data_IF_431824774314
#
_entry.id   IF_431824774314
#
_cell.length_a   1.000
_cell.length_b   1.000
_cell.length_c   1.000
_cell.angle_alpha   90.00
_cell.angle_beta   90.00
_cell.angle_gamma   90.00
#
_symmetry.space_group_name_H-M   'P 1'
#
loop_
_entity.id
_entity.type
_entity.pdbx_description
1 polymer ?
#
# COMPACT_ATOMS: atom_id res chain seq x y z
N UNK A 1 -14.67 24.68 47.07
CA UNK A 1 -15.00 23.71 46.86
C UNK A 1 -15.79 23.87 45.32
N UNK A 2 -16.17 24.84 44.75
CA UNK A 2 -17.03 25.21 43.38
C UNK A 2 -15.87 25.89 42.42
N UNK A 3 -14.62 26.33 42.83
CA UNK A 3 -13.71 26.28 41.97
C UNK A 3 -12.91 25.72 40.95
N UNK A 4 -13.13 24.17 41.57
CA UNK A 4 -12.15 23.00 40.96
C UNK A 4 -13.12 22.36 40.04
N UNK A 5 -14.25 22.45 40.12
CA UNK A 5 -15.23 21.83 39.20
C UNK A 5 -15.37 22.58 37.63
N UNK A 6 -14.83 23.88 37.64
CA UNK A 6 -14.90 24.68 36.75
C UNK A 6 -13.54 24.25 35.64
N UNK A 7 -12.47 23.86 36.34
CA UNK A 7 -11.46 23.82 35.97
C UNK A 7 -11.34 21.91 35.18
N UNK A 8 -12.35 21.11 35.69
CA UNK A 8 -12.31 20.01 35.37
C UNK A 8 -13.30 20.06 34.25
N UNK A 9 -14.82 20.71 34.08
CA UNK A 9 -15.29 20.80 32.95
C UNK A 9 -14.44 21.77 31.93
N UNK A 10 -13.39 22.15 31.75
CA UNK A 10 -12.77 22.95 30.95
C UNK A 10 -11.59 22.16 30.46
N UNK A 11 -11.52 21.55 31.01
CA UNK A 11 -10.02 20.67 30.43
C UNK A 11 -11.17 19.21 30.03
N UNK A 12 -12.17 19.22 30.28
CA UNK A 12 -12.80 17.47 29.57
C UNK A 12 -13.65 18.53 28.51
N UNK A 13 -13.62 20.20 27.95
CA UNK A 13 -14.27 20.34 27.02
C UNK A 13 -12.84 20.70 25.95
N UNK A 14 -11.74 20.88 26.51
CA UNK A 14 -10.30 21.09 25.90
C UNK A 14 -10.16 19.64 25.20
N UNK A 15 -10.07 18.42 25.96
CA UNK A 15 -9.87 16.84 25.32
C UNK A 15 -10.99 16.45 24.19
N UNK A 16 -12.84 17.04 24.23
CA UNK A 16 -13.31 16.84 23.49
C UNK A 16 -13.18 17.29 21.83
N UNK A 17 -12.20 18.39 21.87
CA UNK A 17 -12.23 19.05 20.72
C UNK A 17 -10.50 18.47 20.07
N UNK A 18 -10.15 17.32 20.38
CA UNK A 18 -9.00 16.59 19.34
C UNK A 18 -9.13 15.45 18.60
N UNK A 19 -10.79 15.21 18.67
CA UNK A 19 -11.59 13.89 18.10
C UNK A 19 -12.08 13.56 16.94
N UNK A 20 -12.25 14.81 16.23
CA UNK A 20 -12.23 15.70 14.68
C UNK A 20 -11.16 15.90 14.17
N UNK A 21 -10.38 15.48 14.31
CA UNK A 21 -9.10 15.77 12.84
C UNK A 21 -9.15 14.11 11.96
N UNK A 22 -10.37 14.48 11.46
CA UNK A 22 -10.57 13.79 9.78
C UNK A 22 -9.59 14.48 8.93
N UNK A 23 -8.38 14.33 9.32
CA UNK A 23 -7.54 14.58 7.75
C UNK A 23 -8.11 13.80 6.53
N UNK A 24 -8.48 14.47 5.48
CA UNK A 24 -9.10 14.58 4.30
C UNK A 24 -9.19 13.14 3.34
N UNK A 25 -8.86 11.86 4.44
CA UNK A 25 -9.16 10.99 4.03
C UNK A 25 -10.80 10.69 3.75
N UNK A 26 -10.70 9.77 2.31
CA UNK A 26 -12.20 9.46 1.59
C UNK A 26 -13.29 9.05 2.92
N UNK A 27 -13.97 9.84 3.00
CA UNK A 27 -15.49 9.22 3.35
C UNK A 27 -15.90 8.14 3.04
N UNK A 28 -15.41 7.29 3.26
CA UNK A 28 -15.64 5.53 2.85
C UNK A 28 -17.42 5.88 2.90
N UNK A 29 -18.27 4.71 1.96
CA UNK A 29 -19.49 4.96 2.09
C UNK A 29 -19.88 4.03 3.69
N UNK A 30 -21.16 4.05 3.79
CA UNK A 30 -21.41 3.48 5.75
C UNK A 30 -20.81 1.80 5.30
N UNK A 31 -20.17 1.22 6.43
CA UNK A 31 -20.06 0.15 6.52
C UNK A 31 -20.74 -0.69 6.21
N UNK A 32 -21.41 -1.83 5.45
CA UNK A 32 -22.43 -2.37 5.08
C UNK A 32 -22.14 -3.96 5.96
N UNK A 33 -23.02 -4.83 5.97
CA UNK A 33 -22.62 -5.46 6.30
C UNK A 33 -21.85 -6.80 5.86
N UNK A 34 -20.58 -6.56 6.35
CA UNK A 34 -19.30 -7.73 5.65
C UNK A 34 -19.23 -9.10 6.55
N UNK A 35 -19.11 -10.62 5.88
CA UNK A 35 -19.33 -11.49 5.88
C UNK A 35 -17.70 -11.94 6.09
N UNK A 36 -17.50 -12.35 7.08
CA UNK A 36 -15.64 -13.19 6.67
C UNK A 36 -16.10 -14.87 7.23
N UNK A 37 -15.40 -15.49 5.80
CA UNK A 37 -15.11 -16.79 5.66
C UNK A 37 -13.94 -17.13 6.06
N UNK A 38 -13.68 -18.42 6.62
CA UNK A 38 -11.73 -19.19 6.48
C UNK A 38 -12.35 -20.07 5.23
N UNK A 39 -11.69 -19.49 4.00
CA UNK A 39 -11.11 -20.68 3.39
C UNK A 39 -9.48 -21.54 2.84
N UNK A 40 -9.61 -22.46 2.90
CA UNK A 40 -8.18 -23.16 3.29
C UNK A 40 -8.30 -24.13 1.69
N UNK A 41 -7.10 -24.22 1.02
CA UNK A 41 -6.78 -24.61 -0.02
C UNK A 41 -5.49 -25.65 -0.05
N UNK A 42 -5.49 -26.76 -0.48
CA UNK A 42 -6.53 -28.05 -1.01
C UNK A 42 -7.40 -28.13 0.23
N UNK A 43 -8.99 -28.87 -0.10
CA UNK A 43 -9.74 -29.15 0.85
C UNK A 43 -9.75 -30.17 1.40
N UNK A 44 -9.67 -30.07 3.06
CA UNK A 44 -9.48 -31.40 3.36
C UNK A 44 -10.38 -32.61 2.97
N UNK A 45 -10.00 -33.74 2.97
CA UNK A 45 -8.78 -34.55 3.48
C UNK A 45 -7.12 -34.29 2.91
N UNK A 46 -7.10 -33.74 1.29
CA UNK A 46 -6.21 -33.27 0.66
C UNK A 46 -5.34 -32.49 1.25
N UNK A 47 -4.06 -32.35 0.92
CA UNK A 47 -2.62 -30.98 1.64
C UNK A 47 -1.54 -31.43 0.24
N UNK A 48 -1.24 -30.37 0.35
CA UNK A 48 -0.05 -30.23 -0.32
C UNK A 48 1.29 -31.13 0.60
N UNK A 49 2.10 -31.77 0.04
CA UNK A 49 3.18 -32.65 0.54
C UNK A 49 3.99 -32.00 -0.10
N UNK A 50 5.18 -31.04 0.64
CA UNK A 50 6.15 -30.38 0.86
C UNK A 50 7.54 -31.61 0.86
N UNK A 51 8.13 -32.36 -0.45
CA UNK A 51 9.16 -33.36 0.28
C UNK A 51 10.45 -32.59 1.26
N UNK A 52 10.60 -33.42 2.30
CA UNK A 52 11.91 -32.54 3.09
C UNK A 52 13.62 -32.45 2.30
N UNK A 53 14.71 -31.84 2.47
CA UNK A 53 15.68 -32.15 2.08
C UNK A 53 16.28 -30.42 1.60
N UNK A 54 15.23 -29.25 1.76
CA UNK A 54 15.62 -28.72 1.76
C UNK A 54 14.75 -28.54 0.01
N UNK A 55 13.89 -29.07 -0.15
CA UNK A 55 13.13 -29.04 -1.90
C UNK A 55 12.11 -27.95 -1.51
N UNK A 56 11.32 -27.57 -2.58
CA UNK A 56 10.03 -26.53 -2.79
C UNK A 56 9.08 -27.25 -3.49
N UNK A 57 8.13 -27.11 -3.42
CA UNK A 57 6.99 -27.05 -3.89
C UNK A 57 6.59 -26.05 -4.63
N UNK A 58 6.58 -25.82 -6.17
CA UNK A 58 6.17 -24.92 -6.72
C UNK A 58 5.14 -25.66 -8.04
N UNK A 59 3.77 -24.32 -8.00
CA UNK A 59 2.52 -25.07 -8.53
C UNK A 59 1.41 -23.84 -9.26
N UNK A 60 1.02 -23.36 -10.28
CA UNK A 60 -0.46 -23.11 -10.41
C UNK A 60 -1.26 -24.00 -10.95
N UNK A 61 -2.65 -23.45 -10.11
CA UNK A 61 -3.64 -24.05 -9.91
C UNK A 61 -5.15 -23.51 -9.93
N UNK A 62 -5.83 -23.64 -10.76
CA UNK A 62 -7.58 -22.92 -10.88
C UNK A 62 -8.41 -23.55 -9.80
N UNK A 63 -8.39 -22.27 -8.93
CA UNK A 63 -9.45 -22.98 -7.88
C UNK A 63 -10.97 -22.77 -7.90
N UNK A 64 -11.67 -23.20 -8.14
CA UNK A 64 -13.40 -22.98 -8.03
C UNK A 64 -14.25 -22.94 -6.91
N UNK A 65 -13.74 -23.51 -5.98
CA UNK A 65 -13.98 -23.01 -4.81
C UNK A 65 -13.80 -21.85 -4.00
N UNK A 66 -14.55 -21.05 -4.63
CA UNK A 66 -14.25 -19.76 -3.87
C UNK A 66 -15.07 -19.04 -3.02
N UNK A 67 -14.63 -18.68 -1.95
CA UNK A 67 -15.42 -17.95 -0.36
C UNK A 67 -16.43 -17.55 -1.06
N UNK A 68 -16.90 -16.46 -2.04
CA UNK A 68 -17.79 -16.20 -2.41
C UNK A 68 -17.92 -16.10 -3.84
N UNK A 69 -19.02 -16.11 -4.79
CA UNK A 69 -19.40 -15.29 -6.04
C UNK A 69 -20.37 -13.88 -5.82
N UNK A 70 -19.76 -13.22 -7.19
CA UNK A 70 -20.82 -11.94 -7.07
C UNK A 70 -20.35 -11.14 -5.82
N UNK A 71 -19.38 -10.99 -5.23
CA UNK A 71 -18.93 -10.15 -4.02
C UNK A 71 -17.90 -8.86 -4.34
N UNK A 72 -17.70 -8.23 -3.31
CA UNK A 72 -16.50 -7.61 -3.19
C UNK A 72 -15.64 -8.25 -2.04
N UNK A 73 -14.29 -8.31 -2.38
CA UNK A 73 -13.50 -8.63 -1.58
C UNK A 73 -12.95 -7.38 -0.60
N UNK A 74 -13.27 -7.30 0.51
CA UNK A 74 -12.69 -6.32 1.20
C UNK A 74 -10.94 -6.20 1.77
N UNK A 75 -11.18 -7.84 2.38
CA UNK A 75 -9.57 -8.34 3.22
C UNK A 75 -9.72 -9.57 2.44
N UNK A 76 -8.32 -10.00 2.23
CA UNK A 76 -7.49 -11.35 2.44
C UNK A 76 -6.29 -11.37 3.47
N UNK A 77 -6.72 -12.16 4.73
CA UNK A 77 -5.70 -12.74 5.04
C UNK A 77 -5.26 -13.86 4.94
N UNK A 78 -3.86 -13.90 4.92
CA UNK A 78 -2.91 -15.11 4.24
C UNK A 78 -2.28 -16.19 5.59
N UNK A 79 -2.43 -17.54 5.54
CA UNK A 79 -1.48 -18.18 6.80
C UNK A 79 -1.35 -19.89 5.39
N UNK A 80 -0.17 -20.26 6.28
CA UNK A 80 -0.21 -21.32 6.13
C UNK A 80 -0.16 -22.28 6.98
N UNK A 81 -0.73 -23.52 6.86
CA UNK A 81 -1.05 -24.04 8.23
C UNK A 81 -0.75 -25.70 7.88
N UNK A 82 -0.50 -26.53 9.06
CA UNK A 82 -0.56 -28.08 8.80
C UNK A 82 -1.82 -28.75 8.75
N UNK A 83 -1.98 -29.35 7.57
CA UNK A 83 -3.19 -29.93 7.27
C UNK A 83 -3.03 -31.77 7.17
N UNK A 84 -3.26 -32.26 7.72
CA UNK A 84 -3.35 -34.10 7.92
C UNK A 84 -1.64 -34.34 8.19
N UNK A 85 -0.90 -33.97 8.65
CA UNK A 85 0.56 -34.02 8.72
C UNK A 85 0.10 -34.84 9.69
N UNK A 86 0.86 -36.20 10.76
CA UNK A 86 1.11 -36.55 11.73
C UNK A 86 2.09 -36.33 12.70
N UNK A 87 2.67 -35.31 12.41
CA UNK A 87 3.71 -34.59 13.17
C UNK A 87 3.19 -33.21 14.31
N UNK A 88 2.08 -32.47 13.30
CA UNK A 88 1.04 -31.37 13.35
C UNK A 88 -0.34 -31.79 13.67
N UNK A 89 -1.17 -32.40 14.60
CA UNK A 89 -2.29 -32.81 14.19
C UNK A 89 -3.28 -32.00 14.51
N UNK A 90 -2.82 -30.77 15.37
CA UNK A 90 -3.58 -29.96 16.17
C UNK A 90 -3.54 -28.54 14.41
N UNK A 91 -2.84 -28.88 13.75
CA UNK A 91 -3.26 -27.98 12.60
C UNK A 91 -3.00 -26.25 12.60
N UNK A 92 -1.61 -25.96 13.51
CA UNK A 92 -0.97 -24.97 13.81
C UNK A 92 -0.47 -24.51 12.75
N UNK A 93 -0.35 -23.13 12.40
CA UNK A 93 0.35 -22.37 11.63
C UNK A 93 1.57 -23.12 10.56
N UNK A 94 2.19 -23.00 10.21
CA UNK A 94 3.34 -23.27 9.63
C UNK A 94 4.19 -22.36 9.36
N UNK A 95 5.23 -22.25 9.82
CA UNK A 95 6.35 -20.92 9.63
C UNK A 95 7.61 -21.43 9.92
N UNK A 96 8.61 -20.98 9.01
CA UNK A 96 9.64 -21.39 9.31
C UNK A 96 10.18 -21.95 10.56
N UNK A 97 10.27 -21.19 11.69
CA UNK A 97 10.76 -21.70 12.89
C UNK A 97 9.90 -21.97 13.95
N UNK A 98 8.65 -22.79 13.53
CA UNK A 98 7.76 -22.69 14.39
C UNK A 98 8.15 -23.55 16.13
N UNK A 99 7.52 -22.43 17.17
CA UNK A 99 8.55 -22.90 18.68
C UNK A 99 8.43 -24.64 18.89
N UNK A 100 7.91 -25.72 18.41
CA UNK A 100 7.49 -26.48 18.85
C UNK A 100 8.81 -26.90 18.01
N UNK A 101 9.05 -27.19 16.49
CA UNK A 101 9.85 -27.94 15.83
C UNK A 101 10.73 -27.49 14.54
N UNK A 102 11.67 -28.08 14.15
CA UNK A 102 12.89 -28.11 13.29
C UNK A 102 12.05 -28.13 12.03
N UNK A 103 11.12 -28.06 11.81
CA UNK A 103 10.32 -27.95 10.66
C UNK A 103 10.83 -27.45 9.16
N UNK A 104 10.80 -25.97 9.31
CA UNK A 104 11.47 -25.91 8.17
C UNK A 104 10.74 -25.51 7.07
N UNK A 105 9.11 -25.45 7.28
CA UNK A 105 8.53 -25.49 6.39
C UNK A 105 8.10 -23.93 6.22
N UNK A 106 7.68 -23.22 5.12
CA UNK A 106 7.25 -21.78 5.21
C UNK A 106 6.65 -21.53 3.38
N UNK A 107 5.59 -20.78 3.41
CA UNK A 107 4.89 -20.31 2.15
C UNK A 107 6.39 -19.19 1.45
N UNK A 108 6.98 -19.25 0.49
CA UNK A 108 8.27 -18.58 0.18
C UNK A 108 7.02 -17.34 -0.65
N UNK A 109 6.47 -17.50 -1.54
CA UNK A 109 5.02 -16.54 -1.93
C UNK A 109 4.25 -17.05 -2.37
N UNK A 110 3.22 -16.42 -2.32
CA UNK A 110 1.61 -17.27 -3.00
C UNK A 110 1.14 -15.60 -4.15
N UNK A 111 0.29 -15.67 -5.13
CA UNK A 111 -0.11 -14.87 -5.87
C UNK A 111 -1.97 -15.70 -6.42
N UNK A 112 -2.56 -14.70 -6.06
CA UNK A 112 -3.66 -15.36 -6.37
C UNK A 112 -4.41 -14.22 -7.92
N UNK A 113 -4.74 -15.02 -9.12
CA UNK A 113 -4.88 -13.81 -9.93
C UNK A 113 -6.05 -14.32 -10.19
N UNK A 114 -7.25 -13.46 -10.53
CA UNK A 114 -8.36 -13.65 -11.03
C UNK A 114 -8.58 -14.31 -12.51
N UNK A 115 -9.10 -15.61 -12.39
CA UNK A 115 -9.53 -16.38 -13.51
C UNK A 115 -10.54 -15.91 -14.49
N UNK A 116 -11.26 -14.85 -14.26
CA UNK A 116 -11.47 -13.96 -15.34
C UNK A 116 -10.89 -12.40 -15.89
N UNK A 117 -9.86 -12.32 -15.34
CA UNK A 117 -9.29 -11.58 -16.17
C UNK A 117 -7.64 -11.69 -14.94
N UNK A 118 -7.06 -12.30 -16.28
CA UNK A 118 -5.71 -12.52 -16.44
C UNK A 118 -4.55 -11.21 -15.47
N UNK A 119 -4.91 -10.10 -15.70
CA UNK A 119 -4.41 -9.42 -15.86
C UNK A 119 -4.26 -8.95 -14.13
N UNK A 120 -5.48 -9.45 -13.58
CA UNK A 120 -5.50 -9.16 -12.32
C UNK A 120 -4.87 -9.70 -11.39
N UNK A 121 -3.75 -9.02 -10.40
CA UNK A 121 -3.19 -10.27 -9.62
C UNK A 121 -4.02 -9.61 -7.66
N UNK A 122 -4.85 -10.09 -7.48
CA UNK A 122 -5.51 -10.09 -6.58
C UNK A 122 -5.04 -9.35 -4.94
N UNK A 123 -3.82 -10.29 -5.17
CA UNK A 123 -2.87 -10.40 -3.86
C UNK A 123 -1.95 -11.15 -4.39
N UNK A 124 -0.41 -10.59 -3.70
CA UNK A 124 0.88 -11.64 -3.23
C UNK A 124 0.79 -11.48 -2.01
N UNK A 125 1.82 -12.67 -1.80
CA UNK A 125 2.22 -12.56 0.05
C UNK A 125 2.83 -14.02 -0.08
N UNK A 126 3.69 -14.10 1.03
CA UNK A 126 4.54 -15.12 1.07
C UNK A 126 4.87 -15.31 2.66
N UNK A 127 6.24 -15.57 3.01
CA UNK A 127 6.28 -15.63 4.58
C UNK A 127 6.06 -14.38 5.72
N UNK A 128 5.96 -13.17 5.30
CA UNK A 128 5.92 -11.90 5.64
C UNK A 128 3.99 -11.82 5.94
N UNK A 129 3.31 -12.44 5.40
CA UNK A 129 1.90 -13.04 5.83
C UNK A 129 1.09 -11.29 5.15
N UNK A 130 1.67 -10.60 4.39
CA UNK A 130 0.97 -9.27 4.06
C UNK A 130 -0.37 -9.42 3.85
N UNK A 131 -1.01 -8.56 4.38
CA UNK A 131 -2.77 -8.88 4.57
C UNK A 131 -2.97 -7.39 3.10
N UNK A 132 -4.05 -8.08 2.24
CA UNK A 132 -4.80 -7.28 1.81
C UNK A 132 -5.64 -6.54 2.81
N UNK A 133 -5.91 -5.48 2.65
CA UNK A 133 -7.36 -4.69 3.44
C UNK A 133 -7.40 -3.37 2.88
N UNK A 134 -8.76 -3.37 2.03
CA UNK A 134 -9.13 -1.65 1.26
C UNK A 134 -9.85 -1.41 2.40
N UNK A 135 -9.53 -0.10 2.41
CA UNK A 135 -10.14 1.28 2.95
C UNK A 135 -11.82 1.09 3.21
N UNK A 136 -12.34 0.81 4.34
CA UNK A 136 -14.20 0.72 4.31
C UNK A 136 -14.63 1.41 3.47
N UNK A 137 -15.33 0.87 2.54
CA UNK A 137 -16.32 1.25 1.09
C UNK A 137 -15.52 1.17 -0.04
N UNK A 138 -14.54 0.21 0.04
CA UNK A 138 -13.64 -0.51 -1.21
C UNK A 138 -13.93 -2.02 -1.40
N UNK A 139 -13.59 -2.11 -2.82
CA UNK A 139 -13.87 -3.68 -2.88
C UNK A 139 -13.04 -4.30 -3.91
N UNK A 140 -12.28 -5.30 -4.04
CA UNK A 140 -12.15 -6.20 -5.79
C UNK A 140 -12.95 -7.32 -5.54
N UNK A 141 -14.06 -6.50 -6.91
CA UNK A 141 -15.00 -7.77 -7.27
C UNK A 141 -14.48 -9.00 -7.59
N UNK A 142 -15.09 -9.64 -7.41
CA UNK A 142 -15.58 -11.30 -7.69
C UNK A 142 -16.65 -11.40 -8.67
N UNK A 143 -16.94 -11.80 -10.10
CA UNK A 143 -17.98 -11.92 -10.93
C UNK A 143 -18.26 -13.47 -10.76
N UNK A 144 -19.87 -13.40 -10.96
CA UNK A 144 -20.30 -15.28 -10.80
C UNK A 144 -19.50 -15.48 -11.99
N UNK A 145 -19.58 -16.96 -11.71
CA UNK A 145 -18.39 -18.18 -12.63
C UNK A 145 -16.91 -17.77 -12.70
N UNK A 146 -16.84 -16.90 -12.04
CA UNK A 146 -14.96 -16.38 -11.95
C UNK A 146 -14.26 -17.21 -11.11
N UNK A 147 -13.01 -18.02 -11.00
CA UNK A 147 -11.95 -18.78 -10.23
C UNK A 147 -10.97 -17.95 -9.73
N UNK A 148 -10.18 -18.37 -9.18
CA UNK A 148 -9.04 -18.19 -8.76
C UNK A 148 -8.14 -18.86 -9.43
N UNK A 149 -6.94 -18.49 -10.02
CA UNK A 149 -5.34 -18.89 -10.49
C UNK A 149 -4.52 -18.65 -8.93
N UNK A 150 -4.33 -19.83 -8.40
CA UNK A 150 -3.30 -20.06 -7.53
C UNK A 150 -2.10 -20.25 -7.74
N UNK A 151 -0.85 -19.31 -7.82
CA UNK A 151 0.31 -19.68 -7.52
C UNK A 151 1.11 -19.33 -6.33
N UNK A 152 1.37 -20.34 -6.49
CA UNK A 152 2.25 -20.73 -5.15
C UNK A 152 3.89 -20.99 -5.64
N UNK A 153 4.53 -21.02 -4.13
CA UNK A 153 5.71 -21.60 -4.13
C UNK A 153 6.09 -22.29 -2.35
N UNK A 154 5.99 -23.39 -2.02
CA UNK A 154 6.32 -23.78 -0.76
C UNK A 154 7.45 -24.73 -0.54
N UNK A 155 8.45 -23.97 0.07
CA UNK A 155 9.61 -24.15 0.79
C UNK A 155 9.67 -25.43 2.25
N UNK A 156 10.64 -26.24 2.02
CA UNK A 156 11.52 -27.18 3.04
C UNK A 156 12.74 -27.59 3.31
N UNK A 157 12.76 -26.55 3.95
CA UNK A 157 14.34 -27.11 4.54
C UNK A 157 14.35 -28.29 6.07
N UNK A 158 13.65 -28.55 6.05
CA UNK A 158 13.20 -29.54 7.18
C UNK A 158 13.73 -30.87 6.34
N UNK A 159 14.18 -32.14 7.33
CA UNK A 159 14.59 -33.33 6.95
C UNK A 159 13.48 -34.27 6.28
N UNK A 160 12.19 -34.08 6.62
CA UNK A 160 11.00 -34.68 7.02
C UNK A 160 9.44 -34.06 6.16
N UNK A 161 9.24 -34.96 5.10
CA UNK A 161 8.17 -34.08 4.18
C UNK A 161 7.26 -33.46 5.17
N UNK A 162 6.53 -32.86 4.77
CA UNK A 162 5.66 -32.17 5.51
C UNK A 162 3.88 -31.90 4.78
N UNK A 163 2.78 -31.84 5.26
CA UNK A 163 1.64 -31.71 4.90
C UNK A 163 0.90 -30.12 5.32
N UNK A 164 0.87 -29.72 4.51
CA UNK A 164 0.35 -28.15 4.16
C UNK A 164 -1.40 -27.76 3.55
N UNK A 165 -1.69 -26.81 3.90
CA UNK A 165 -2.82 -25.84 2.79
C UNK A 165 -2.26 -24.75 3.40
N UNK A 166 -2.82 -23.86 2.06
CA UNK A 166 -2.68 -22.37 2.37
C UNK A 166 -4.48 -22.30 2.69
N UNK A 167 -4.51 -21.22 3.99
CA UNK A 167 -5.79 -20.39 4.64
C UNK A 167 -5.75 -19.10 4.63
N UNK A 168 -6.67 -18.98 3.97
CA UNK A 168 -7.34 -17.25 4.15
C UNK A 168 -8.17 -16.86 4.85
N UNK A 169 -8.36 -15.92 6.07
CA UNK A 169 -9.35 -15.26 6.05
C UNK A 169 -9.96 -14.41 5.41
N UNK A 170 -10.69 -14.82 4.39
CA UNK A 170 -12.02 -13.77 3.39
C UNK A 170 -12.66 -13.05 4.14
N UNK A 171 -12.59 -11.36 3.79
CA UNK A 171 -14.01 -10.71 4.32
C UNK A 171 -14.48 -10.25 3.13
N UNK A 172 -15.69 -10.28 3.02
CA UNK A 172 -16.51 -10.14 1.69
C UNK A 172 -17.42 -9.10 1.84
N UNK A 173 -18.10 -8.55 0.98
CA UNK A 173 -19.24 -7.80 1.09
C UNK A 173 -20.17 -8.49 -0.06
N UNK A 174 -21.83 -8.64 -0.29
CA UNK A 174 -22.77 -8.72 -1.35
C UNK A 174 -23.46 -7.08 -2.10
N UNK A 175 -23.43 -5.93 -1.35
CA UNK A 175 -23.63 -4.72 -1.55
C UNK A 175 -22.42 -4.79 -2.59
N UNK A 176 -22.71 -3.61 -3.74
CA UNK A 176 -21.87 -3.71 -4.43
C UNK A 176 -21.17 -2.45 -3.90
N UNK A 177 -19.82 -2.00 -4.15
CA UNK A 177 -18.95 -1.05 -3.62
C UNK A 177 -18.23 -1.23 -4.64
N UNK A 178 -17.27 0.56 -4.77
CA UNK A 178 -16.65 0.67 -5.36
C UNK A 178 -15.05 -0.18 -6.08
N UNK A 179 -14.94 -0.61 -6.85
CA UNK A 179 -14.17 -1.42 -7.36
C UNK A 179 -12.76 -1.43 -7.12
N UNK A 180 -11.81 -1.91 -6.40
CA UNK A 180 -10.37 -2.13 -5.80
C UNK A 180 -10.03 -2.34 -6.95
N UNK A 181 -8.68 -1.97 -8.27
CA UNK A 181 -8.44 -2.50 -9.60
C UNK A 181 -6.53 -2.16 -9.07
N UNK A 182 -6.18 -3.81 -9.29
CA UNK A 182 -4.74 -3.85 -8.81
C UNK A 182 -3.94 -4.09 -10.04
N UNK A 183 -3.08 -3.20 -9.69
CA UNK A 183 -2.17 -2.81 -10.53
C UNK A 183 -0.88 -3.71 -10.56
N UNK A 184 -0.18 -5.17 -11.47
CA UNK A 184 0.68 -5.24 -11.11
C UNK A 184 2.12 -4.52 -11.32
N UNK A 185 2.96 -4.67 -10.54
CA UNK A 185 4.49 -3.73 -10.42
C UNK A 185 5.72 -4.89 -10.70
N UNK A 186 6.04 -5.68 -11.38
CA UNK A 186 7.30 -6.44 -11.28
C UNK A 186 8.96 -5.77 -11.64
N UNK A 187 9.88 -5.80 -11.18
CA UNK A 187 11.20 -5.49 -11.84
C UNK A 187 11.74 -6.18 -12.87
N UNK A 188 11.21 -7.62 -13.15
CA UNK A 188 11.93 -8.50 -13.90
C UNK A 188 10.93 -9.08 -14.81
N UNK A 189 11.36 -8.81 -16.02
CA UNK A 189 10.42 -9.42 -16.96
C UNK A 189 10.47 -10.75 -17.66
N UNK A 190 11.30 -11.61 -16.58
CA UNK A 190 11.22 -12.81 -16.20
C UNK A 190 9.68 -13.71 -15.93
N UNK A 191 9.80 -15.25 -16.24
CA UNK A 191 8.65 -15.28 -15.45
C UNK A 191 8.19 -15.71 -14.53
N UNK A 192 9.13 -15.92 -13.96
CA UNK A 192 9.42 -16.45 -12.22
C UNK A 192 9.70 -14.95 -11.45
N UNK A 193 9.73 -13.94 -12.21
CA UNK A 193 9.74 -12.47 -11.30
C UNK A 193 11.07 -12.37 -10.74
N UNK A 194 12.26 -13.14 -10.46
CA UNK A 194 13.49 -12.94 -10.40
C UNK A 194 14.42 -12.43 -11.03
N UNK A 195 15.85 -12.16 -10.42
CA UNK A 195 16.57 -11.60 -11.00
C UNK A 195 17.58 -12.09 -10.11
N UNK A 196 19.47 -11.56 -10.30
CA UNK A 196 20.80 -12.37 -10.33
C UNK A 196 20.91 -10.75 -9.40
N UNK A 197 21.19 -10.09 -8.23
CA UNK A 197 21.92 -9.70 -7.63
C UNK A 197 23.16 -9.44 -7.37
N UNK A 198 24.43 -8.29 -7.17
CA UNK A 198 25.63 -8.74 -6.82
C UNK A 198 25.98 -9.25 -5.13
N UNK A 199 27.09 -9.39 -4.96
CA UNK A 199 27.08 -9.05 -3.68
C UNK A 199 26.91 -7.26 -3.04
N UNK A 200 27.48 -7.13 -2.26
CA UNK A 200 26.38 -5.89 -1.32
C UNK A 200 25.35 -4.95 -1.95
N UNK A 201 25.65 -3.88 -1.89
CA UNK A 201 24.26 -3.29 -2.63
C UNK A 201 24.11 -3.10 -3.55
N UNK A 202 22.86 -3.49 -3.56
CA UNK A 202 21.95 -3.25 -5.24
C UNK A 202 20.74 -2.56 -5.22
N UNK A 203 20.69 -1.61 -6.02
CA UNK A 203 19.39 -0.81 -6.14
C UNK A 203 18.79 -1.06 -8.05
N UNK A 204 18.20 -2.18 -8.07
CA UNK A 204 17.99 -2.37 -9.26
C UNK A 204 16.36 -1.97 -9.81
N UNK A 205 16.08 -1.08 -10.58
CA UNK A 205 14.50 -0.93 -11.38
C UNK A 205 14.34 -0.65 -12.67
N UNK A 206 12.63 -1.00 -13.00
CA UNK A 206 11.90 -1.30 -14.51
C UNK A 206 13.17 -0.44 -14.71
N UNK A 207 13.02 0.03 -16.35
CA UNK A 207 14.06 0.45 -17.45
C UNK A 207 15.54 0.38 -17.10
N UNK A 208 15.68 0.08 -16.38
CA UNK A 208 17.67 -1.09 -16.35
C UNK A 208 17.53 -1.58 -17.41
N UNK A 209 18.63 -1.80 -17.93
CA UNK A 209 19.12 -3.12 -18.95
C UNK A 209 18.98 -4.03 -18.69
N UNK A 210 18.33 -5.07 -18.64
CA UNK A 210 17.93 -6.48 -18.79
C UNK A 210 16.83 -6.48 -17.43
N UNK A 211 15.82 -5.45 -17.09
CA UNK A 211 15.27 -5.41 -16.26
C UNK A 211 13.68 -4.91 -17.22
N UNK A 212 12.47 -5.00 -16.39
CA UNK A 212 11.23 -4.93 -17.56
C UNK A 212 11.01 -3.24 -17.76
N UNK A 213 10.73 -2.52 -18.46
CA UNK A 213 10.30 -1.29 -18.96
C UNK A 213 9.74 -0.29 -17.51
N UNK A 214 9.81 0.72 -17.55
CA UNK A 214 9.02 1.46 -16.87
C UNK A 214 7.78 0.99 -16.93
N UNK A 215 6.47 1.28 -16.37
CA UNK A 215 5.15 1.29 -16.33
C UNK A 215 4.23 2.66 -16.62
N UNK A 216 4.27 2.92 -18.15
CA UNK A 216 3.14 4.01 -18.41
C UNK A 216 1.92 3.37 -17.82
N UNK A 217 0.70 4.41 -16.96
CA UNK A 217 -0.29 4.00 -16.85
C UNK A 217 -1.17 4.36 -18.04
N UNK A 218 -1.94 3.75 -18.08
CA UNK A 218 -3.28 3.57 -19.25
C UNK A 218 -4.50 3.79 -18.42
N UNK A 219 -4.92 3.67 -17.23
CA UNK A 219 -5.88 4.37 -15.86
C UNK A 219 -5.40 5.09 -15.59
N UNK A 220 -6.99 6.45 -14.76
CA UNK A 220 -6.74 6.80 -13.61
C UNK A 220 -7.38 6.29 -12.87
N UNK A 221 -7.15 6.76 -11.44
CA UNK A 221 -7.59 6.19 -10.42
C UNK A 221 -6.90 7.29 -9.02
N UNK A 222 -7.31 6.65 -7.66
CA UNK A 222 -6.86 7.35 -6.79
C UNK A 222 -6.31 5.86 -6.36
N UNK A 223 -4.93 5.91 -5.70
CA UNK A 223 -4.16 4.93 -4.64
C UNK A 223 -4.84 4.72 -3.48
N UNK A 224 -5.20 3.30 -3.32
CA UNK A 224 -6.36 3.20 -1.98
C UNK A 224 -5.79 2.09 -1.19
N UNK A 225 -4.23 1.38 -1.95
CA UNK A 225 -3.89 0.49 -1.00
C UNK A 225 -2.60 0.34 -2.32
N UNK A 226 -1.39 0.27 -1.55
CA UNK A 226 -0.34 -0.62 -1.89
C UNK A 226 0.50 -1.47 -1.65
N UNK A 227 1.54 -2.66 -1.45
CA UNK A 227 2.07 -3.32 -0.54
C UNK A 227 3.33 -3.87 -1.79
N UNK A 228 3.51 -4.17 -0.96
CA UNK A 228 5.45 -5.34 -2.20
C UNK A 228 5.64 -6.73 -0.99
N UNK A 229 6.15 -7.20 -1.87
CA UNK A 229 7.13 -8.31 -1.96
C UNK A 229 8.82 -8.73 -2.13
N UNK A 230 9.73 -9.31 -1.06
CA UNK A 230 10.96 -9.07 -1.57
C UNK A 230 11.50 -10.32 -0.97
N UNK A 231 12.61 -10.98 -1.96
CA UNK A 231 13.38 -12.11 -1.06
C UNK A 231 14.69 -11.58 -0.17
N UNK A 232 15.17 -13.00 0.48
CA UNK A 232 15.94 -12.35 1.73
C UNK A 232 17.32 -11.62 1.35
N UNK A 233 17.91 -10.86 1.64
CA UNK A 233 18.54 -9.59 1.96
C UNK A 233 17.75 -8.62 1.06
N UNK A 234 16.62 -8.40 0.97
CA UNK A 234 15.99 -7.77 0.88
C UNK A 234 15.55 -6.50 1.72
N UNK A 235 15.76 -5.22 1.28
CA UNK A 235 15.50 -4.12 2.46
C UNK A 235 14.25 -3.53 1.66
N UNK A 236 13.82 -3.14 0.82
CA UNK A 236 12.48 -2.49 0.47
C UNK A 236 12.24 -2.72 -0.94
N UNK A 237 11.12 -2.43 -1.41
CA UNK A 237 10.60 -2.50 -3.13
C UNK A 237 9.90 -0.90 -2.74
N UNK A 238 10.23 -0.22 -3.46
CA UNK A 238 9.53 1.07 -3.83
C UNK A 238 8.74 1.85 -5.14
N UNK A 239 7.95 2.16 -5.15
CA UNK A 239 7.53 3.06 -6.55
C UNK A 239 7.09 4.17 -6.43
N UNK A 240 8.06 5.02 -7.73
CA UNK A 240 8.50 5.80 -8.05
C UNK A 240 7.79 6.54 -9.25
N UNK A 241 7.06 7.49 -8.84
CA UNK A 241 6.80 8.34 -10.32
C UNK A 241 8.04 9.33 -10.49
N UNK A 242 8.49 9.01 -11.82
CA UNK A 242 9.42 9.44 -12.45
C UNK A 242 9.00 11.05 -12.94
N UNK A 243 7.95 11.58 -13.26
CA UNK A 243 7.53 13.08 -13.16
C UNK A 243 7.08 12.96 -14.51
N UNK A 244 7.04 11.99 -15.58
CA UNK A 244 7.25 12.11 -16.67
C UNK A 244 4.87 11.93 -16.66
N UNK A 245 4.34 12.68 -17.71
CA UNK A 245 3.00 13.01 -17.96
C UNK A 245 2.94 14.40 -17.01
N UNK A 246 3.87 15.39 -16.92
CA UNK A 246 3.34 16.16 -16.24
C UNK A 246 2.80 16.41 -14.80
N UNK A 247 3.72 15.31 -14.36
CA UNK A 247 2.84 14.98 -12.50
C UNK A 247 4.40 15.14 -12.09
N UNK A 248 4.82 15.86 -10.96
CA UNK A 248 6.12 15.51 -9.96
C UNK A 248 6.85 14.42 -9.81
N UNK A 249 8.42 14.36 -10.15
CA UNK A 249 8.78 13.28 -9.75
C UNK A 249 8.85 13.00 -8.33
N UNK A 250 8.16 11.93 -7.95
CA UNK A 250 8.47 11.64 -6.76
C UNK A 250 8.39 10.27 -6.11
N UNK A 251 8.24 9.64 -4.80
CA UNK A 251 8.07 8.65 -3.82
C UNK A 251 6.73 8.56 -3.42
N UNK A 252 5.43 7.29 -4.39
CA UNK A 252 4.37 6.97 -4.00
C UNK A 252 4.47 5.90 -2.91
N UNK A 253 5.20 5.39 -2.43
CA UNK A 253 5.23 4.45 -1.83
C UNK A 253 6.59 3.58 -1.90
N UNK A 254 6.98 3.30 -0.48
CA UNK A 254 8.51 2.11 -0.03
C UNK A 254 7.79 1.08 0.90
N UNK A 255 7.59 -0.19 0.26
CA UNK A 255 6.96 -1.56 1.24
C UNK A 255 8.76 -2.28 1.57
N UNK A 256 8.72 -1.65 2.97
CA UNK A 256 10.16 -2.24 3.32
C UNK A 256 10.04 -4.10 4.21
N UNK A 257 10.89 -4.44 3.90
CA UNK A 257 11.09 -5.74 4.37
C UNK A 257 11.19 -5.99 6.32
N UNK A 258 10.65 -6.81 7.08
CA UNK A 258 10.95 -7.14 8.16
C UNK A 258 11.54 -8.41 8.68
N UNK A 259 12.24 -8.36 9.44
CA UNK A 259 13.39 -9.77 9.79
C UNK A 259 13.52 -9.76 11.31
N UNK A 260 13.44 -11.17 11.74
CA UNK A 260 13.38 -11.81 13.09
C UNK A 260 14.68 -11.41 13.53
N UNK A 261 14.87 -11.33 15.59
CA UNK A 261 16.05 -11.07 15.56
C UNK A 261 16.95 -11.76 15.25
N UNK A 262 18.39 -11.16 14.85
CA UNK A 262 19.74 -11.89 14.61
C UNK A 262 19.38 -12.98 13.25
N UNK A 263 18.39 -12.32 12.78
CA UNK A 263 18.59 -13.54 11.36
C UNK A 263 20.01 -12.53 10.64
N UNK A 264 20.72 -13.94 9.81
CA UNK A 264 21.68 -13.75 8.76
C UNK A 264 21.11 -13.03 7.28
N UNK A 265 19.80 -13.31 7.18
CA UNK A 265 19.58 -12.51 6.22
C UNK A 265 19.30 -10.69 6.05
N UNK A 266 19.40 -10.33 7.08
CA UNK A 266 19.51 -9.24 7.44
C UNK A 266 19.97 -7.96 6.79
N UNK A 267 19.46 -7.37 6.02
CA UNK A 267 20.26 -6.16 5.31
C UNK A 267 20.83 -5.60 6.18
N UNK A 268 22.11 -5.01 6.11
CA UNK A 268 22.78 -4.03 6.92
C UNK A 268 23.45 -3.19 5.86
N UNK A 269 22.79 -1.55 6.11
CA UNK A 269 23.24 -0.39 5.47
C UNK A 269 22.46 0.15 4.43
N UNK A 270 22.89 1.09 3.47
CA UNK A 270 22.28 1.49 2.56
C UNK A 270 22.18 3.17 2.30
N UNK A 271 21.82 3.85 1.22
CA UNK A 271 22.01 5.32 1.38
C UNK A 271 21.00 6.27 2.02
N UNK A 272 20.06 5.68 2.66
CA UNK A 272 19.19 6.32 3.45
C UNK A 272 18.01 7.24 2.32
N UNK A 273 17.60 6.85 1.29
CA UNK A 273 17.00 7.77 0.76
C UNK A 273 15.12 7.51 0.91
N UNK A 274 14.20 8.26 0.74
CA UNK A 274 13.06 8.24 0.97
C UNK A 274 12.13 6.89 0.44
N UNK A 275 13.10 6.20 -1.12
CA UNK A 275 13.02 5.05 -1.39
C UNK A 275 13.77 3.75 -0.74
N UNK A 276 14.41 4.32 0.42
CA UNK A 276 15.68 2.93 1.03
C UNK A 276 15.67 3.69 2.84
N UNK A 277 14.53 3.67 3.53
CA UNK A 277 14.42 4.67 4.65
C UNK A 277 15.80 3.78 5.71
N UNK A 278 16.29 4.61 6.45
CA UNK A 278 17.53 4.01 6.73
C UNK A 278 17.09 3.27 8.14
N UNK A 279 15.79 3.13 8.63
CA UNK A 279 14.85 2.18 9.27
C UNK A 279 14.75 0.96 8.91
N UNK A 280 14.59 1.14 7.28
CA UNK A 280 14.48 -0.44 6.88
C UNK A 280 15.56 -1.39 6.61
N UNK A 281 16.49 -1.04 7.48
CA UNK A 281 17.63 -2.06 7.88
C UNK A 281 17.30 -2.21 9.30
N UNK A 282 16.26 -2.06 10.07
CA UNK A 282 15.63 -2.40 11.35
C UNK A 282 15.05 -3.64 11.38
N UNK A 283 15.31 -4.37 12.06
CA UNK A 283 14.55 -5.80 12.65
C UNK A 283 13.14 -5.19 13.39
N UNK A 284 12.00 -5.42 12.31
CA UNK A 284 10.90 -5.07 12.11
C UNK A 284 10.16 -6.33 12.88
N UNK A 285 10.24 -6.72 14.12
CA UNK A 285 9.29 -7.55 14.41
C UNK A 285 7.86 -7.27 14.59
N UNK A 286 6.82 -8.36 14.12
CA UNK A 286 5.60 -8.81 14.07
C UNK A 286 5.05 -9.63 15.60
N UNK A 287 4.63 -8.90 16.29
CA UNK A 287 4.10 -9.55 17.35
C UNK A 287 3.29 -10.92 16.84
N UNK A 288 3.36 -11.91 17.02
CA UNK A 288 2.58 -13.17 17.01
C UNK A 288 2.80 -14.07 15.53
N UNK A 289 3.88 -13.64 15.22
CA UNK A 289 4.79 -14.43 14.04
C UNK A 289 6.16 -14.78 14.59
N UNK A 290 6.29 -14.07 15.50
CA UNK A 290 7.52 -14.63 16.71
C UNK A 290 7.48 -15.68 16.87
N UNK A 291 8.88 -16.19 16.84
CA UNK A 291 9.35 -17.89 16.72
C UNK A 291 10.72 -17.62 17.59
N UNK A 292 10.44 -18.15 19.07
CA UNK A 292 11.66 -17.90 20.08
C UNK A 292 12.97 -19.25 19.36
N UNK A 293 13.63 -18.53 18.06
CA UNK A 293 14.77 -19.71 17.33
C UNK A 293 15.65 -19.28 18.18
N UNK A 294 16.52 -20.60 18.45
CA UNK A 294 18.13 -20.02 19.36
C UNK A 294 18.99 -20.44 18.24
N UNK A 295 18.52 -20.39 16.56
CA UNK A 295 19.47 -20.48 15.46
C UNK A 295 19.21 -19.36 14.73
N UNK A 296 19.11 -17.97 14.78
CA UNK A 296 19.36 -16.87 13.86
C UNK A 296 19.17 -16.72 12.20
N UNK A 297 18.47 -17.82 11.58
CA UNK A 297 17.79 -17.89 10.18
C UNK A 297 16.35 -17.18 10.19
N UNK A 298 15.91 -16.22 10.51
CA UNK A 298 14.60 -15.81 9.76
C UNK A 298 14.61 -15.44 8.76
N UNK A 299 14.01 -15.87 7.34
CA UNK A 299 13.98 -15.39 6.37
C UNK A 299 12.98 -14.30 6.76
N UNK A 300 12.31 -13.49 5.85
CA UNK A 300 11.79 -12.17 5.37
C UNK A 300 9.73 -12.72 6.55
N UNK A 301 9.54 -11.89 7.31
CA UNK A 301 8.71 -12.01 8.76
C UNK A 301 7.72 -10.65 8.29
N UNK A 302 7.82 -9.92 7.68
CA UNK A 302 6.95 -9.25 7.53
C UNK A 302 7.28 -8.07 5.97
N UNK A 303 6.41 -7.73 5.69
CA UNK A 303 6.12 -6.33 4.33
C UNK A 303 5.37 -5.29 5.42
N UNK A 304 6.27 -3.91 5.05
CA UNK A 304 5.41 -2.85 5.65
C UNK A 304 4.21 -2.28 4.77
N UNK A 305 2.78 -2.35 4.77
CA UNK A 305 1.62 -1.54 3.80
C UNK A 305 2.21 -0.01 3.83
N UNK A 306 2.22 0.38 2.28
CA UNK A 306 2.52 1.72 2.09
C UNK A 306 1.61 2.49 2.85
N UNK A 307 2.18 4.04 3.49
CA UNK A 307 1.44 4.82 3.70
C UNK A 307 1.74 6.12 2.46
N UNK A 308 0.50 5.81 2.14
CA UNK A 308 0.23 6.95 0.52
C UNK A 308 -0.65 8.18 1.10
N UNK A 309 0.76 9.45 0.62
CA UNK A 309 0.10 10.98 0.66
C UNK A 309 -0.90 11.23 -0.38
N UNK A 310 -2.06 12.23 -0.33
CA UNK A 310 -2.97 12.80 -1.17
C UNK A 310 -1.80 12.80 -2.56
N UNK A 311 -1.00 13.83 -2.48
CA UNK A 311 -0.33 14.02 -3.53
C UNK A 311 0.08 13.47 -4.27
N UNK A 312 0.57 12.02 -3.73
CA UNK A 312 0.97 10.97 -4.62
C UNK A 312 -0.33 10.08 -4.87
N UNK A 313 -1.16 10.00 -4.56
CA UNK A 313 -2.70 9.37 -3.85
C UNK A 313 -3.24 8.82 -5.74
N UNK A 314 -3.25 10.36 -6.52
CA UNK A 314 -3.85 10.21 -8.07
C UNK A 314 -2.76 10.13 -8.93
N UNK A 315 -3.47 8.47 -9.61
CA UNK A 315 -2.61 8.40 -10.84
C UNK A 315 -3.50 8.31 -12.16
N UNK A 316 -2.74 9.00 -12.84
CA UNK A 316 -3.09 9.56 -14.75
C UNK A 316 -2.66 8.77 -15.43
N UNK A 317 -3.28 8.50 -16.90
CA UNK A 317 -3.11 7.87 -18.08
C UNK A 317 -2.01 8.97 -18.24
N UNK A 318 -0.57 8.03 -19.03
CA UNK A 318 0.82 8.49 -18.75
C UNK A 318 1.93 8.67 -18.37
N UNK A 319 1.13 8.77 -16.55
CA UNK A 319 2.22 8.78 -15.64
C UNK A 319 2.95 7.65 -16.01
N UNK A 320 4.58 7.61 -15.04
CA UNK A 320 5.30 6.68 -15.49
C UNK A 320 6.06 6.35 -14.68
N UNK A 321 5.62 5.03 -13.94
CA UNK A 321 5.76 4.53 -12.39
C UNK A 321 6.66 3.79 -12.47
N UNK A 322 8.04 3.66 -12.05
CA UNK A 322 9.04 2.55 -12.01
C UNK A 322 9.25 2.45 -10.61
N UNK A 323 9.71 0.91 -10.43
CA UNK A 323 9.84 0.20 -9.72
C UNK A 323 11.07 0.19 -9.00
N UNK A 324 11.70 0.46 -7.73
CA UNK A 324 12.85 0.56 -7.31
C UNK A 324 13.06 -0.58 -6.52
N UNK A 325 14.23 -1.59 -6.44
CA UNK A 325 13.86 -2.93 -5.71
C UNK A 325 15.17 -3.33 -4.72
N UNK A 326 15.83 -3.00 -3.56
CA UNK A 326 16.65 -2.95 -2.90
C UNK A 326 17.09 -4.01 -1.77
N UNK A 327 18.48 -4.31 -2.21
CA UNK A 327 18.95 -5.12 -1.59
C UNK A 327 20.76 -5.19 -1.16
N UNK A 328 20.89 -5.38 -0.26
CA UNK A 328 21.98 -5.81 0.32
C UNK A 328 22.48 -7.15 0.44
N UNK A 329 23.09 -7.55 -0.09
CA UNK A 329 23.75 -9.34 -0.17
C UNK A 329 24.69 -9.36 0.72
N UNK A 330 24.83 -9.70 1.83
CA UNK A 330 26.07 -10.11 2.75
C UNK A 330 26.85 -11.66 2.54
N UNK A 331 25.88 -12.43 1.90
CA UNK A 331 26.21 -13.49 1.71
C UNK A 331 27.51 -14.29 0.84
N UNK A 332 28.59 -12.95 -0.11
CA UNK A 332 29.56 -13.13 -0.37
C UNK A 332 29.70 -13.90 -1.60
N UNK A 333 28.71 -14.25 -2.39
CA UNK A 333 28.24 -14.75 -3.90
C UNK A 333 27.25 -13.84 -4.19
N UNK A 334 26.53 -14.20 -5.64
CA UNK A 334 25.47 -13.21 -6.29
C UNK A 334 24.44 -14.57 -6.02
N UNK A 335 23.20 -14.10 -5.36
CA UNK A 335 22.11 -13.93 -5.36
C UNK A 335 21.15 -14.49 -6.20
N UNK A 336 20.45 -15.08 -7.14
CA UNK A 336 19.86 -15.34 -8.79
C UNK A 336 18.28 -15.34 -8.33
N UNK A 337 17.69 -15.45 -6.90
CA UNK A 337 16.76 -15.03 -6.79
C UNK A 337 16.36 -14.35 -6.22
N UNK A 338 16.56 -12.94 -6.59
CA UNK A 338 16.56 -11.98 -5.99
C UNK A 338 15.19 -11.03 -6.45
N UNK A 339 13.78 -11.00 -5.77
CA UNK A 339 12.21 -10.69 -6.20
C UNK A 339 12.40 -9.21 -5.83
N UNK A 340 11.49 -8.29 -6.45
CA UNK A 340 10.69 -7.26 -6.31
C UNK A 340 9.38 -6.94 -7.01
N UNK A 341 8.70 -7.38 -6.22
CA UNK A 341 7.05 -7.09 -7.07
C UNK A 341 6.38 -6.25 -5.97
N UNK A 342 5.33 -5.40 -6.72
CA UNK A 342 4.27 -4.43 -5.90
C UNK A 342 2.85 -4.85 -6.55
N UNK A 343 2.02 -4.60 -5.41
CA UNK A 343 0.28 -4.61 -5.88
C UNK A 343 -0.27 -3.21 -5.43
N UNK A 344 -0.28 -2.61 -6.54
CA UNK A 344 -1.28 -1.33 -6.49
C UNK A 344 -2.18 -1.26 -6.84
N UNK A 345 -3.49 -0.57 -5.59
CA UNK A 345 -4.53 -0.72 -5.75
C UNK A 345 -5.01 0.74 -6.14
N UNK A 346 -5.62 0.55 -7.43
CA UNK A 346 -6.70 1.95 -7.93
C UNK A 346 -7.77 1.75 -8.00
N UNK A 347 -8.47 2.71 -7.25
CA UNK A 347 -10.26 2.81 -7.37
C UNK A 347 -10.61 4.09 -7.50
N UNK A 348 -11.90 4.44 -7.71
CA UNK A 348 -12.60 5.30 -8.78
C UNK A 348 -13.49 5.90 -7.59
N UNK A 349 -13.34 6.75 -6.35
CA UNK A 349 -14.48 7.44 -5.82
C UNK A 349 -15.73 7.25 -6.23
N UNK A 350 -16.78 6.95 -5.54
CA UNK A 350 -18.22 6.84 -5.75
C UNK A 350 -18.44 8.46 -6.25
N UNK A 351 -18.08 9.53 -5.46
CA UNK A 351 -17.88 10.93 -6.83
C UNK A 351 -16.67 11.04 -6.89
N UNK A 352 -16.73 10.85 -8.57
CA UNK A 352 -15.40 11.15 -8.99
C UNK A 352 -14.87 12.44 -9.67
N UNK A 353 -14.33 13.25 -8.63
CA UNK A 353 -14.15 14.46 -8.73
C UNK A 353 -13.41 14.55 -10.64
N UNK A 354 -14.80 15.43 -11.05
CA UNK A 354 -14.55 15.23 -12.88
C UNK A 354 -15.19 16.62 -12.29
N UNK A 355 -15.05 17.96 -12.20
CA UNK A 355 -15.62 19.29 -11.83
C UNK A 355 -15.93 19.54 -13.29
N UNK A 356 -15.38 19.49 -14.71
CA UNK A 356 -16.12 19.83 -15.95
C UNK A 356 -16.92 19.06 -16.75
N UNK A 357 -17.08 17.40 -16.39
CA UNK A 357 -17.74 16.78 -16.60
C UNK A 357 -17.07 16.00 -18.06
N UNK A 358 -15.79 16.12 -18.28
CA UNK A 358 -14.96 15.46 -19.67
C UNK A 358 -14.57 14.35 -19.03
N UNK A 359 -14.79 13.57 -18.39
CA UNK A 359 -14.26 12.10 -17.95
C UNK A 359 -12.88 11.95 -17.68
N UNK A 360 -12.27 13.53 -17.52
CA UNK A 360 -10.95 13.49 -17.04
C UNK A 360 -10.71 13.57 -15.53
N UNK A 361 -10.13 13.33 -14.18
CA UNK A 361 -10.42 13.35 -13.36
C UNK A 361 -9.21 14.89 -13.00
N UNK A 362 -9.98 15.37 -11.90
CA UNK A 362 -9.43 17.01 -11.32
C UNK A 362 -8.24 16.85 -11.20
N UNK A 363 -7.88 16.03 -10.43
CA UNK A 363 -6.32 15.65 -11.04
C UNK A 363 -5.74 15.54 -11.87
N UNK A 364 -5.99 14.97 -12.92
CA UNK A 364 -5.61 14.67 -13.94
C UNK A 364 -5.86 15.43 -15.51
N UNK A 365 -6.10 16.58 -14.63
CA UNK A 365 -6.61 18.08 -15.66
C UNK A 365 -5.65 18.91 -16.14
N UNK A 366 -5.44 19.06 -17.40
CA UNK A 366 -4.45 20.37 -17.58
C UNK A 366 -3.65 21.15 -16.25
N UNK A 367 -2.95 21.79 -16.59
CA UNK A 367 -2.23 23.09 -15.83
C UNK A 367 -3.36 24.40 -15.13
N UNK A 368 -4.17 24.79 -16.59
CA UNK A 368 -4.66 25.67 -16.29
C UNK A 368 -6.07 25.49 -16.53
N UNK A 369 -6.59 24.50 -15.76
CA UNK A 369 -7.95 23.87 -16.16
C UNK A 369 -8.52 24.57 -14.39
N UNK A 370 -9.59 25.19 -14.76
CA UNK A 370 -9.98 25.75 -12.93
C UNK A 370 -11.82 26.19 -13.51
N UNK A 371 -12.48 24.83 -13.00
CA UNK A 371 -13.87 24.56 -13.59
C UNK A 371 -14.76 25.91 -12.47
N UNK A 372 -14.27 26.00 -11.13
CA UNK A 372 -15.15 27.29 -10.61
C UNK A 372 -14.72 28.49 -10.90
N UNK A 373 -13.52 28.58 -11.76
CA UNK A 373 -12.48 29.97 -11.24
C UNK A 373 -12.57 30.73 -10.41
N UNK A 374 -12.30 30.28 -9.77
CA UNK A 374 -11.51 30.90 -8.22
C UNK A 374 -10.27 31.29 -7.84
N UNK A 375 -9.47 30.51 -9.03
CA UNK A 375 -8.33 30.80 -9.58
C UNK A 375 -7.51 29.54 -8.98
N UNK A 376 -7.59 28.88 -8.64
CA UNK A 376 -6.54 27.65 -8.33
C UNK A 376 -7.36 26.43 -9.32
N UNK A 377 -6.06 25.80 -10.15
CA UNK A 377 -6.57 24.73 -10.85
C UNK A 377 -7.06 23.62 -10.23
N UNK A 378 -7.79 22.75 -11.19
CA UNK A 378 -8.68 21.73 -10.63
C UNK A 378 -7.93 20.54 -9.75
N UNK A 379 -6.78 20.57 -10.56
CA UNK A 379 -5.72 19.22 -10.42
C UNK A 379 -4.82 19.74 -8.98
N UNK A 380 -4.31 20.86 -8.65
CA UNK A 380 -4.15 21.78 -7.30
C UNK A 380 -5.35 21.21 -6.08
N UNK A 381 -6.64 22.06 -6.61
CA UNK A 381 -7.44 21.07 -5.55
C UNK A 381 -7.64 20.02 -5.03
N UNK A 382 -7.96 19.10 -6.16
CA UNK A 382 -8.15 17.95 -6.24
C UNK A 382 -6.78 16.68 -4.68
N UNK A 383 -5.65 17.96 -5.20
CA UNK A 383 -4.61 17.45 -4.31
C UNK A 383 -4.90 17.61 -2.73
N UNK A 384 -5.58 19.33 -2.63
CA UNK A 384 -5.03 19.32 -1.50
C UNK A 384 -6.61 19.26 -0.77
N UNK A 385 -7.15 18.61 -1.20
CA UNK A 385 -8.44 18.36 -0.75
C UNK A 385 -9.75 19.45 -0.71
N UNK A 386 -9.91 20.04 -1.75
CA UNK A 386 -10.94 21.28 -2.15
C UNK A 386 -11.90 20.95 -2.96
N UNK A 387 -12.65 21.68 -3.31
CA UNK A 387 -13.91 21.21 -4.34
C UNK A 387 -13.74 22.03 -5.39
N UNK A 388 -13.15 21.16 -6.33
CA UNK A 388 -13.32 22.19 -7.78
C UNK A 388 -14.12 22.65 -8.43
N UNK A 389 -15.53 22.69 -8.17
CA UNK A 389 -16.78 22.76 -8.64
C UNK A 389 -17.28 23.91 -7.98
N UNK A 390 -16.84 24.75 -7.04
CA UNK A 390 -17.32 25.45 -5.42
C UNK A 390 -16.39 26.32 -5.48
N UNK A 391 -16.24 27.66 -5.66
CA UNK A 391 -15.72 28.95 -5.51
C UNK A 391 -15.43 29.10 -3.96
N UNK A 392 -16.81 28.56 -3.21
CA UNK A 392 -17.07 29.18 -1.88
C UNK A 392 -17.75 28.23 -1.11
N UNK A 393 -17.75 27.72 -0.21
CA UNK A 393 -18.24 27.03 0.99
C UNK A 393 -17.07 26.36 1.87
N UNK A 394 -17.81 25.23 2.91
CA UNK A 394 -16.42 24.39 3.79
C UNK A 394 -15.91 23.42 2.62
N UNK A 395 -14.53 23.63 2.64
CA UNK A 395 -13.58 23.29 2.18
C UNK A 395 -13.34 22.92 0.14
N UNK A 396 -14.12 24.40 0.03
CA UNK A 396 -14.41 24.86 -1.16
C UNK A 396 -13.11 25.48 -1.84
N UNK A 397 -12.46 26.52 -1.31
CA UNK A 397 -11.54 27.50 -1.86
C UNK A 397 -10.04 27.22 -1.23
N UNK A 398 -9.23 27.17 -1.77
CA UNK A 398 -7.51 26.90 -1.32
C UNK A 398 -6.87 27.75 0.01
N UNK A 399 -7.32 28.82 -0.47
CA UNK A 399 -7.05 30.23 0.53
C UNK A 399 -8.00 30.45 1.47
N UNK A 400 -8.95 29.57 1.83
CA UNK A 400 -10.18 29.76 2.82
C UNK A 400 -9.90 28.77 3.89
N UNK A 401 -8.79 28.17 4.34
CA UNK A 401 -8.39 27.20 5.24
C UNK A 401 -9.60 26.53 5.96
N UNK A 402 -9.56 27.78 7.20
CA UNK A 402 -10.66 27.68 8.11
C UNK A 402 -12.45 27.44 7.80
N UNK A 403 -12.79 27.36 6.40
CA UNK A 403 -13.87 27.82 5.78
C UNK A 403 -14.67 29.07 6.26
N UNK A 404 -13.94 29.58 6.67
CA UNK A 404 -15.29 30.78 7.05
C UNK A 404 -15.17 31.97 6.28
N UNK A 405 -15.17 32.00 4.92
CA UNK A 405 -15.50 33.09 3.56
C UNK A 405 -14.72 33.70 3.53
N UNK A 406 -13.67 33.81 3.76
CA UNK A 406 -12.80 35.00 3.61
C UNK A 406 -10.73 34.35 3.93
N UNK A 407 -10.05 34.48 3.07
CA UNK A 407 -8.70 34.37 3.59
C UNK A 407 -8.54 35.11 4.16
N UNK A 408 -7.66 35.41 5.18
CA UNK A 408 -7.17 36.25 6.61
C UNK A 408 -6.23 35.76 7.26
N UNK A 409 -5.79 36.58 8.51
CA UNK A 409 -4.35 36.38 8.70
C UNK A 409 -4.46 35.30 9.64
N UNK A 410 -6.14 34.31 9.82
CA UNK A 410 -6.13 33.10 10.60
C UNK A 410 -5.80 32.09 9.59
N UNK A 411 -5.79 31.79 8.18
CA UNK A 411 -5.49 31.26 7.25
C UNK A 411 -3.87 30.74 7.21
N UNK A 412 -3.27 32.29 6.95
CA UNK A 412 -2.39 32.70 7.02
C UNK A 412 -1.00 32.00 7.89
N UNK A 413 -1.66 32.07 9.18
CA UNK A 413 -1.15 31.78 10.46
C UNK A 413 -1.38 29.87 10.52
N UNK A 414 -2.36 29.66 9.97
CA UNK A 414 -2.19 27.86 10.29
C UNK A 414 -1.17 27.36 9.25
N UNK A 415 -1.21 28.23 8.00
CA UNK A 415 -0.21 27.41 6.29
C UNK A 415 1.19 28.12 6.95
N UNK A 416 1.51 29.21 7.56
CA UNK A 416 2.68 29.39 8.07
C UNK A 416 3.16 28.65 9.48
N UNK A 417 2.54 28.31 10.66
CA UNK A 417 2.93 27.39 11.43
C UNK A 417 3.54 26.08 11.03
N UNK A 418 3.34 25.64 9.97
CA UNK A 418 3.81 24.28 9.28
C UNK A 418 4.98 24.89 8.32
N UNK A 419 5.52 26.30 8.04
CA UNK A 419 6.43 26.66 7.15
C UNK A 419 7.70 25.88 7.17
N UNK A 420 8.39 25.23 6.25
CA UNK A 420 9.51 24.42 6.15
C UNK A 420 9.44 22.85 6.71
N UNK A 421 8.12 22.62 6.85
CA UNK A 421 7.77 20.91 7.40
C UNK A 421 7.29 20.31 6.12
N UNK A 422 7.74 18.96 5.95
CA UNK A 422 7.61 17.98 4.87
C UNK A 422 5.99 17.88 4.55
N UNK A 423 5.23 17.77 3.64
CA UNK A 423 3.54 17.13 3.45
C UNK A 423 4.06 15.45 3.00
N UNK A 424 3.88 15.12 3.88
CA UNK A 424 3.75 14.51 5.71
C UNK A 424 4.21 15.01 6.70
N UNK A 425 4.71 15.54 7.83
CA UNK A 425 3.13 15.57 8.36
C UNK A 425 2.68 16.56 8.38
N UNK A 426 2.62 17.75 7.72
CA UNK A 426 1.78 18.53 7.31
C UNK A 426 0.53 18.26 6.42
N UNK A 427 -0.40 18.80 6.77
CA UNK A 427 -1.62 18.40 6.04
C UNK A 427 -1.70 18.97 4.40
N UNK A 428 -2.13 17.99 3.57
CA UNK A 428 -1.68 18.12 2.18
C UNK A 428 -2.49 19.76 1.92
N UNK A 429 -3.53 20.09 2.74
CA UNK A 429 -4.74 21.14 2.57
C UNK A 429 -3.39 22.84 2.51
N UNK A 430 -2.45 22.58 2.70
CA UNK A 430 -1.74 23.76 3.18
C UNK A 430 -0.48 24.16 1.83
N UNK A 431 -0.26 22.84 1.17
CA UNK A 431 0.36 22.52 -0.21
C UNK A 431 -0.18 23.46 -1.15
N UNK A 432 -0.44 24.24 -1.21
CA UNK A 432 -1.28 25.45 -2.37
C UNK A 432 -0.61 26.06 -3.21
N UNK A 433 0.74 26.34 -3.78
CA UNK A 433 1.54 26.78 -4.70
C UNK A 433 1.98 26.07 -5.50
N UNK A 434 2.51 26.90 -6.88
CA UNK A 434 2.38 26.29 -7.72
C UNK A 434 1.36 25.73 -8.66
N UNK A 435 1.63 25.22 -9.65
CA UNK A 435 0.33 24.21 -10.60
C UNK A 435 0.22 23.11 -10.46
N UNK A 436 0.91 22.98 -9.53
CA UNK A 436 1.01 21.11 -8.44
C UNK A 436 1.86 21.32 -7.51
N UNK A 437 1.39 21.12 -6.10
CA UNK A 437 1.50 20.74 -4.99
C UNK A 437 2.61 20.26 -4.52
N UNK A 438 3.90 20.54 -4.41
CA UNK A 438 5.26 19.97 -3.85
C UNK A 438 5.33 19.35 -2.58
N UNK A 439 6.49 18.97 -2.11
CA UNK A 439 6.31 18.08 -0.60
C UNK A 439 6.71 18.75 0.56
N UNK A 440 6.34 20.04 0.72
CA UNK A 440 6.96 20.71 1.30
C UNK A 440 6.02 22.28 1.76
N UNK A 441 5.36 22.86 2.84
CA UNK A 441 4.79 24.52 2.65
C UNK A 441 6.56 25.21 2.98
N UNK A 442 6.07 25.68 1.95
CA UNK A 442 7.28 26.81 1.52
C UNK A 442 6.94 28.17 1.02
N UNK A 443 7.73 28.71 0.59
CA UNK A 443 7.82 30.27 0.13
C UNK A 443 6.12 30.23 -0.71
N UNK A 444 6.25 29.45 -1.73
CA UNK A 444 5.46 29.33 -2.86
C UNK A 444 3.93 29.51 -2.31
N UNK A 445 3.65 28.29 -1.45
CA UNK A 445 2.19 28.62 -0.86
C UNK A 445 2.23 29.60 0.26
N UNK A 446 2.94 30.03 0.26
CA UNK A 446 2.83 31.38 1.74
C UNK A 446 2.50 32.38 0.60
N UNK A 447 3.20 33.06 -0.75
CA UNK A 447 3.03 33.28 -1.70
C UNK A 447 1.90 33.20 -2.46
N UNK A 448 1.11 32.06 -2.71
CA UNK A 448 -0.01 31.89 -2.70
C UNK A 448 -1.08 32.84 -2.01
N UNK A 449 -0.79 32.52 -1.01
CA UNK A 449 -2.00 32.35 0.30
C UNK A 449 -1.67 34.30 0.55
N UNK A 450 -1.22 35.15 -0.05
CA UNK A 450 -0.61 36.26 -0.14
C UNK A 450 -1.34 36.89 -0.54
N UNK A 451 -1.31 36.52 -1.85
CA UNK A 451 -2.09 36.74 -3.21
C UNK A 451 -3.41 37.04 -3.07
N UNK A 452 -3.92 36.30 -2.41
CA UNK A 452 -5.71 36.36 -1.92
C UNK A 452 -5.99 36.89 -0.60
N UNK A 453 -5.07 37.04 0.20
CA UNK A 453 -5.30 37.86 1.32
C UNK A 453 -6.45 39.14 1.14
N UNK A 454 -7.28 38.93 2.73
CA UNK A 454 -8.23 39.74 2.83
C UNK A 454 -8.99 40.03 1.97
N UNK A 455 -9.25 39.01 0.69
CA UNK A 455 -10.27 39.38 0.35
C UNK A 455 -11.44 38.14 0.18
N UNK A 456 -12.98 38.53 0.31
CA UNK A 456 -13.83 37.09 0.58
C UNK A 456 -13.56 36.19 -0.39
N UNK A 457 -13.97 35.64 -0.34
CA UNK A 457 -14.56 34.10 -1.06
C UNK A 457 -14.93 34.73 -2.42
N UNK A 458 -13.98 34.37 -3.95
CA UNK A 458 -14.94 34.72 -5.49
C UNK A 458 -16.21 34.59 -5.48
N UNK A 459 -16.74 35.99 -6.34
CA UNK A 459 -18.66 35.60 -6.08
C UNK A 459 -18.91 34.53 -7.38
#
# INVERSE_FOLDING_TARGET
MKRIAVLVAAIAALLLVFAFGEGGGLQGPKAAEATTSTWIWPVAPSSYTVPGGNQALENTETVFSLPCTNCWITRLEPELIYQGDASHPDGTVANYNNNSTTDGVWLHHFVIVDGCNLTNRIIASGNERTILQDPPGYGYFIGPGCSWILNYHIHNSGSNARHVAIRLNVTYQTTALPSAVPVWLDVSSNVNSEYTIPTLYSDKHTGDSGMHADYTMSLQGKIIGMGGHVHDYGISVSAFNTGAGDRPDDWICTSVSGYGTGSVYLPTGGPGTPGHPVSASSETLKAGYQQDGGANRYHIQGMTACNITNRMSIICPGDVIRLHTQYNNTSGFPVVDAMGIMVMYLATPPNVPDANNNGTWDGCEATNQDSDADGYPDRVEAVVGTAANARCGANSWPSDIDSNGFSDITDLTFLTGNFGVPIPPAPDRYGIGGNLPDAFIDITDVSRMTADFGRPCPP
#
